data_IF_536439341397
#
_entry.id   IF_536439341397
#
_cell.length_a   1.000
_cell.length_b   1.000
_cell.length_c   1.000
_cell.angle_alpha   90.00
_cell.angle_beta   90.00
_cell.angle_gamma   90.00
#
_symmetry.space_group_name_H-M   'P 1'
#
loop_
_entity.id
_entity.type
_entity.pdbx_description
1 polymer ?
#
# COMPACT_ATOMS: atom_id res chain seq x y z
N UNK A 1 33.52 -40.18 3.79
CA UNK A 1 33.14 -39.56 4.61
C UNK A 1 32.07 -38.60 3.55
N UNK A 2 30.79 -38.90 3.69
CA UNK A 2 29.64 -37.57 3.40
C UNK A 2 29.49 -36.70 4.24
N UNK A 3 29.61 -35.61 3.91
CA UNK A 3 29.25 -34.14 4.85
C UNK A 3 27.90 -34.23 4.48
N UNK A 4 27.07 -34.48 5.49
CA UNK A 4 25.81 -33.89 5.35
C UNK A 4 25.73 -32.50 5.88
N UNK A 5 25.29 -31.91 4.40
CA UNK A 5 24.67 -30.72 4.16
C UNK A 5 23.70 -30.85 5.38
N UNK A 6 23.62 -30.46 6.46
CA UNK A 6 22.25 -29.47 7.39
C UNK A 6 22.06 -28.09 6.17
N UNK A 7 20.61 -28.06 5.65
CA UNK A 7 20.41 -27.40 4.99
C UNK A 7 19.83 -26.64 6.13
N UNK A 8 20.85 -25.59 6.75
CA UNK A 8 20.36 -24.32 7.42
C UNK A 8 18.88 -23.95 7.24
N UNK A 9 17.72 -24.24 7.48
CA UNK A 9 16.82 -23.33 7.16
C UNK A 9 16.96 -21.77 7.34
N UNK A 10 17.62 -20.90 6.56
CA UNK A 10 17.86 -19.57 6.20
C UNK A 10 16.46 -19.22 7.21
N UNK A 11 16.39 -18.61 8.13
CA UNK A 11 15.62 -17.60 8.73
C UNK A 11 15.29 -16.52 7.72
N UNK A 12 14.08 -16.06 7.73
CA UNK A 12 13.67 -15.10 6.69
C UNK A 12 13.91 -13.62 8.05
N UNK A 13 14.96 -12.71 7.26
CA UNK A 13 14.90 -11.51 8.05
C UNK A 13 13.80 -10.41 8.61
N UNK A 14 13.58 -10.57 9.93
CA UNK A 14 12.45 -9.41 10.23
C UNK A 14 12.65 -7.94 9.82
N UNK A 15 12.09 -7.07 9.87
CA UNK A 15 12.08 -5.38 9.65
C UNK A 15 12.26 -5.39 11.20
N UNK A 16 12.97 -4.03 11.02
CA UNK A 16 13.31 -3.42 12.44
C UNK A 16 12.19 -2.56 12.66
N UNK A 17 11.52 -2.55 13.81
CA UNK A 17 10.14 -1.29 14.56
C UNK A 17 10.73 0.67 13.76
N UNK A 18 12.18 0.63 13.72
CA UNK A 18 12.60 1.59 12.72
C UNK A 18 12.46 1.85 11.91
N UNK A 19 12.69 0.96 10.95
CA UNK A 19 12.62 1.21 9.78
C UNK A 19 11.14 1.39 8.95
N UNK A 20 9.91 0.46 9.57
CA UNK A 20 8.69 0.46 9.99
C UNK A 20 7.84 1.77 10.37
N UNK A 21 8.63 2.53 11.08
CA UNK A 21 8.05 3.65 11.67
C UNK A 21 8.33 4.75 10.79
N UNK A 22 9.60 4.43 9.97
CA UNK A 22 9.93 5.68 8.57
C UNK A 22 9.04 5.32 7.31
N UNK A 23 8.80 4.35 7.28
CA UNK A 23 7.88 3.91 6.11
C UNK A 23 6.54 4.76 6.35
N UNK A 24 5.99 3.69 7.60
CA UNK A 24 4.40 4.39 8.21
C UNK A 24 4.40 5.81 8.20
N UNK A 25 5.31 6.52 8.76
CA UNK A 25 5.40 7.82 8.96
C UNK A 25 5.50 8.40 7.66
N UNK A 26 6.15 8.52 6.53
CA UNK A 26 6.80 9.10 5.63
C UNK A 26 5.53 8.84 4.32
N UNK A 27 5.17 7.71 4.50
CA UNK A 27 3.90 7.22 3.31
C UNK A 27 2.78 8.02 3.92
N UNK A 28 2.21 8.36 4.85
CA UNK A 28 1.15 8.88 5.32
C UNK A 28 1.68 10.51 4.92
N UNK A 29 2.90 11.12 5.63
CA UNK A 29 3.20 12.91 5.27
C UNK A 29 2.65 12.63 3.76
N UNK A 30 3.54 11.85 2.74
CA UNK A 30 3.43 12.58 1.42
C UNK A 30 1.65 12.34 0.79
N UNK A 31 1.37 11.01 1.03
CA UNK A 31 0.06 11.35 1.02
C UNK A 31 -1.03 12.12 1.03
N UNK A 32 -1.19 12.88 2.34
CA UNK A 32 -1.54 13.85 2.98
C UNK A 32 -1.07 14.91 2.57
N UNK A 33 -0.12 15.51 1.81
CA UNK A 33 0.70 16.56 1.34
C UNK A 33 0.00 16.26 -0.14
N UNK A 34 0.17 15.22 -1.11
CA UNK A 34 -1.02 15.02 -2.13
C UNK A 34 -2.27 15.92 -1.73
N UNK A 35 -3.06 15.45 -0.90
CA UNK A 35 -4.72 15.57 -0.58
C UNK A 35 -4.67 16.86 -0.34
N UNK A 36 -3.34 17.79 0.10
CA UNK A 36 -3.70 19.02 0.57
C UNK A 36 -2.96 19.90 -0.86
N UNK A 37 -2.52 19.46 -1.72
CA UNK A 37 -1.98 20.45 -2.81
C UNK A 37 -2.98 20.88 -3.66
N UNK A 38 -4.25 19.36 -3.67
CA UNK A 38 -5.47 20.24 -4.47
C UNK A 38 -4.86 18.95 -6.21
N UNK A 39 -4.35 18.69 -6.20
CA UNK A 39 -3.83 17.48 -7.67
C UNK A 39 -3.29 16.46 -6.72
N UNK A 40 -4.47 15.82 -6.04
CA UNK A 40 -3.67 14.24 -5.15
C UNK A 40 -3.33 13.13 -6.36
N UNK A 41 -4.26 12.79 -7.58
CA UNK A 41 -3.74 12.20 -8.72
C UNK A 41 -2.96 12.28 -9.32
N UNK A 42 -2.14 13.65 -9.69
CA UNK A 42 -1.24 13.98 -10.72
C UNK A 42 -0.13 12.78 -10.95
N UNK A 43 0.04 12.44 -10.01
CA UNK A 43 1.13 10.87 -10.10
C UNK A 43 0.38 9.81 -9.19
N UNK A 44 0.12 8.55 -9.97
CA UNK A 44 -0.65 7.46 -9.06
C UNK A 44 0.67 6.76 -8.39
N UNK A 45 2.23 6.77 -8.48
CA UNK A 45 2.76 6.38 -7.33
C UNK A 45 2.81 6.67 -6.21
N UNK A 46 2.01 8.05 -6.20
CA UNK A 46 2.46 8.55 -4.58
C UNK A 46 1.75 7.65 -3.68
N UNK A 47 0.97 6.63 -4.30
CA UNK A 47 0.13 5.85 -3.40
C UNK A 47 0.97 4.51 -3.56
N UNK A 48 1.84 4.04 -4.01
CA UNK A 48 2.42 2.97 -4.59
C UNK A 48 2.55 1.47 -3.33
N UNK A 49 2.94 2.25 -2.00
CA UNK A 49 3.18 1.52 -0.71
C UNK A 49 1.63 1.41 -0.31
N UNK A 50 0.59 1.46 -0.83
CA UNK A 50 -0.76 0.83 -0.09
C UNK A 50 -0.85 -0.37 -1.17
N UNK A 51 -0.43 -0.15 -2.20
CA UNK A 51 -0.61 -1.23 -3.14
C UNK A 51 -1.00 -3.15 -3.03
N UNK A 52 0.35 -3.19 -1.60
CA UNK A 52 0.51 -4.45 -0.90
C UNK A 52 -0.91 -4.68 0.01
N UNK A 53 -1.58 -3.64 0.30
CA UNK A 53 -1.85 -3.70 1.70
C UNK A 53 -3.52 -4.71 1.82
N UNK A 54 -3.62 -4.93 0.35
CA UNK A 54 -4.71 -6.17 0.56
C UNK A 54 -3.97 -8.01 0.49
N UNK A 55 -2.80 -7.87 0.07
CA UNK A 55 -1.69 -8.86 0.08
C UNK A 55 -1.35 -9.36 1.54
N UNK A 56 -0.67 -8.18 2.03
CA UNK A 56 -0.44 -8.04 3.39
C UNK A 56 -1.24 -8.72 4.32
N UNK A 57 -2.80 -8.36 4.39
CA UNK A 57 -4.02 -9.43 5.22
C UNK A 57 -4.36 -10.57 4.67
N UNK A 58 -4.32 -10.92 3.10
CA UNK A 58 -3.89 -12.84 3.16
C UNK A 58 -3.47 -13.45 3.91
N UNK A 59 -3.00 -14.41 4.66
CA UNK A 59 -2.95 -15.18 5.12
C UNK A 59 -2.36 -16.32 4.33
N UNK A 60 -1.60 -15.79 3.14
CA UNK A 60 -0.77 -16.56 2.53
C UNK A 60 0.43 -15.20 2.04
N UNK A 61 0.64 -14.03 2.95
CA UNK A 61 1.49 -13.64 2.58
C UNK A 61 2.83 -13.63 2.21
N UNK A 62 3.76 -13.63 1.66
CA UNK A 62 4.86 -13.58 1.74
C UNK A 62 5.35 -12.43 2.08
N UNK A 63 5.11 -11.50 2.61
CA UNK A 63 5.94 -9.95 2.89
C UNK A 63 5.72 -9.97 4.83
N UNK A 64 4.78 -10.83 4.96
CA UNK A 64 4.39 -10.77 6.45
C UNK A 64 4.35 -12.40 7.58
N UNK A 65 5.17 -12.67 8.03
CA UNK A 65 5.18 -14.01 8.83
C UNK A 65 4.22 -13.98 9.57
N UNK A 66 3.71 -13.13 10.62
CA UNK A 66 2.93 -12.99 11.46
C UNK A 66 2.13 -11.94 11.39
N UNK A 67 0.46 -12.37 11.52
CA UNK A 67 -0.62 -11.43 11.87
C UNK A 67 -1.37 -11.79 12.53
N UNK A 68 -1.85 -10.94 13.43
CA UNK A 68 -3.65 -11.15 13.69
C UNK A 68 -4.56 -10.40 12.56
N UNK A 69 -4.94 -10.94 11.58
CA UNK A 69 -5.49 -10.07 10.49
C UNK A 69 -7.20 -9.42 11.37
N UNK A 70 -7.63 -9.79 12.49
CA UNK A 70 -8.93 -9.50 13.12
C UNK A 70 -8.38 -8.34 14.18
N UNK A 71 -7.52 -7.85 14.24
CA UNK A 71 -7.16 -6.40 14.58
C UNK A 71 -7.27 -5.49 13.74
N UNK A 72 -7.17 -5.78 12.56
CA UNK A 72 -7.12 -4.69 11.70
C UNK A 72 -8.48 -4.17 10.55
N UNK A 73 -8.72 -2.91 10.02
CA UNK A 73 -9.92 -3.05 9.23
C UNK A 73 -9.80 -3.76 7.94
N UNK A 74 -11.03 -4.68 7.40
CA UNK A 74 -11.10 -5.43 6.72
C UNK A 74 -11.02 -4.47 5.44
N UNK A 75 -9.74 -4.76 4.37
CA UNK A 75 -9.21 -3.81 3.02
C UNK A 75 -10.06 -4.52 2.08
N UNK A 76 -10.92 -5.20 2.19
CA UNK A 76 -11.63 -6.08 1.27
C UNK A 76 -13.29 -5.31 1.41
N UNK A 77 -13.65 -5.25 2.89
CA UNK A 77 -14.72 -4.11 2.59
C UNK A 77 -14.87 -2.97 2.15
N UNK A 78 -13.93 -2.75 2.49
CA UNK A 78 -13.32 -1.54 1.74
C UNK A 78 -13.46 -1.12 0.26
N UNK A 79 -12.83 -2.44 -0.32
CA UNK A 79 -13.08 -2.57 -1.49
C UNK A 79 -13.86 -2.96 -2.12
N UNK A 80 -14.89 -3.45 -1.23
CA UNK A 80 -16.51 -3.80 -1.87
C UNK A 80 -16.90 -2.47 -1.72
N UNK A 81 -16.89 -1.59 -1.30
CA UNK A 81 -17.54 -0.41 -0.93
C UNK A 81 -17.26 0.99 -2.64
N UNK A 82 -15.75 0.96 -2.33
CA UNK A 82 -14.93 1.67 -3.49
C UNK A 82 -15.71 1.29 -4.41
N UNK A 83 -15.60 -0.07 -5.44
CA UNK A 83 -15.94 -0.70 -6.58
C UNK A 83 -17.10 0.24 -7.35
N UNK A 84 -17.98 0.53 -6.57
CA UNK A 84 -19.04 0.83 -6.91
C UNK A 84 -18.83 2.47 -7.94
N UNK A 85 -18.04 3.02 -6.61
CA UNK A 85 -17.70 4.58 -7.41
C UNK A 85 -16.73 4.25 -8.16
N UNK A 86 -15.61 3.49 -8.28
CA UNK A 86 -14.57 3.37 -9.16
C UNK A 86 -15.10 3.00 -10.33
N UNK A 87 -15.64 2.24 -10.42
CA UNK A 87 -16.85 2.24 -11.67
C UNK A 87 -16.65 3.13 -12.53
N UNK A 88 -17.33 4.58 -12.32
CA UNK A 88 -17.16 5.71 -13.02
C UNK A 88 -15.99 6.38 -13.51
N UNK A 89 -14.94 5.98 -13.03
CA UNK A 89 -13.72 6.12 -13.02
C UNK A 89 -12.88 5.28 -14.18
N UNK A 90 -13.85 3.97 -14.48
CA UNK A 90 -13.65 2.54 -15.49
C UNK A 90 -12.34 1.74 -14.57
N UNK A 91 -11.90 1.90 -13.52
CA UNK A 91 -10.66 1.24 -13.10
C UNK A 91 -10.70 0.06 -13.31
N UNK A 92 -11.72 -0.63 -13.73
CA UNK A 92 -11.44 -2.36 -14.12
C UNK A 92 -10.76 -2.20 -16.00
N UNK A 93 -10.85 -0.94 -16.44
CA UNK A 93 -9.85 -1.08 -18.31
C UNK A 93 -8.04 -1.20 -16.96
N UNK A 94 -7.44 -0.64 -16.38
CA UNK A 94 -6.72 -0.24 -15.88
C UNK A 94 -5.65 -1.46 -15.46
N UNK A 95 -4.39 -1.50 -15.93
CA UNK A 95 -3.75 -2.66 -15.31
C UNK A 95 -3.25 -2.55 -14.20
N UNK A 96 -3.25 -3.81 -13.30
CA UNK A 96 -2.68 -3.78 -12.02
C UNK A 96 -3.02 -5.12 -11.01
N UNK A 97 -1.98 -4.94 -10.03
CA UNK A 97 -2.37 -6.51 -9.10
C UNK A 97 -3.08 -6.22 -8.02
N UNK A 98 -3.50 -5.13 -7.39
CA UNK A 98 -4.32 -4.64 -6.59
C UNK A 98 -5.26 -3.53 -6.89
N UNK A 99 -7.04 -3.99 -6.20
CA UNK A 99 -7.65 -3.07 -6.37
C UNK A 99 -7.35 -1.62 -6.30
N UNK A 100 -6.43 -1.14 -5.21
CA UNK A 100 -5.81 0.37 -4.94
C UNK A 100 -5.03 1.07 -6.59
N UNK A 101 -4.17 -0.10 -6.69
CA UNK A 101 -3.44 0.37 -8.05
C UNK A 101 -4.38 0.99 -9.18
N UNK A 102 -4.92 -0.22 -9.19
CA UNK A 102 -5.85 0.04 -10.84
C UNK A 102 -7.22 1.58 -10.45
N UNK A 103 -7.62 1.56 -9.40
CA UNK A 103 -8.00 2.46 -9.15
C UNK A 103 -6.81 4.10 -9.02
N UNK A 104 -6.00 4.08 -8.47
CA UNK A 104 -5.15 5.20 -8.38
C UNK A 104 -4.47 5.66 -9.80
N UNK A 105 -4.54 4.52 -11.07
CA UNK A 105 -4.24 4.44 -12.33
C UNK A 105 -5.30 5.43 -12.81
N UNK A 106 -6.38 4.54 -12.62
CA UNK A 106 -7.87 5.52 -13.25
C UNK A 106 -7.95 6.95 -12.39
N UNK A 107 -7.54 7.43 -11.82
CA UNK A 107 -7.27 8.63 -10.67
C UNK A 107 -6.65 9.42 -11.48
N UNK A 108 -5.34 9.18 -11.97
CA UNK A 108 -4.46 9.67 -12.65
C UNK A 108 -4.76 9.77 -14.13
N UNK A 109 -5.19 8.91 -14.55
CA UNK A 109 -5.92 9.44 -16.15
C UNK A 109 -6.90 10.29 -15.71
N UNK A 110 -8.44 10.19 -15.09
CA UNK A 110 -9.07 11.40 -15.11
C UNK A 110 -8.35 12.87 -14.83
N UNK A 111 -7.65 13.16 -13.53
CA UNK A 111 -7.16 14.16 -13.70
C UNK A 111 -6.15 14.79 -14.63
N UNK A 112 -5.10 13.69 -14.88
CA UNK A 112 -4.43 13.97 -16.38
C UNK A 112 -5.19 14.49 -17.51
N UNK A 113 -6.62 14.22 -17.40
CA UNK A 113 -7.67 14.86 -18.76
C UNK A 113 -8.53 15.91 -18.39
N UNK A 114 -8.12 16.58 -16.85
CA UNK A 114 -8.66 17.30 -16.80
C UNK A 114 -10.29 16.87 -16.10
N UNK A 115 -10.13 15.94 -15.89
CA UNK A 115 -12.02 15.53 -15.32
C UNK A 115 -11.81 15.36 -14.03
N UNK A 116 -10.73 16.20 -13.15
CA UNK A 116 -10.53 15.50 -11.70
C UNK A 116 -11.89 15.85 -10.55
N UNK A 117 -12.86 16.40 -11.09
CA UNK A 117 -14.46 17.03 -10.38
C UNK A 117 -15.09 15.64 -10.92
N UNK A 118 -14.45 15.00 -11.63
CA UNK A 118 -15.53 13.48 -11.68
C UNK A 118 -14.86 11.96 -11.09
N UNK A 119 -13.92 12.13 -10.14
CA UNK A 119 -13.46 11.43 -9.48
C UNK A 119 -14.13 11.32 -8.36
N UNK A 120 -15.07 10.36 -7.68
CA UNK A 120 -15.84 10.29 -6.30
C UNK A 120 -15.12 10.38 -4.95
N UNK A 121 -15.53 11.49 -4.63
CA UNK A 121 -15.32 11.60 -3.08
C UNK A 121 -14.62 10.58 -2.26
N UNK A 122 -15.55 9.14 -2.33
CA UNK A 122 -15.36 7.68 -1.54
C UNK A 122 -13.86 7.44 -2.09
N UNK A 123 -13.70 7.49 -3.03
CA UNK A 123 -12.44 7.27 -3.80
C UNK A 123 -11.03 7.75 -2.69
N UNK A 124 -11.17 9.42 -2.33
CA UNK A 124 -10.50 9.90 -1.43
C UNK A 124 -10.41 9.08 0.08
N UNK A 125 -11.94 8.81 0.40
CA UNK A 125 -12.06 8.06 1.73
C UNK A 125 -11.69 6.69 1.61
N UNK A 126 -11.33 5.93 0.61
CA UNK A 126 -10.60 4.89 0.59
C UNK A 126 -9.66 4.31 0.62
N UNK A 127 -8.57 5.75 -0.13
CA UNK A 127 -7.37 5.93 0.14
C UNK A 127 -6.60 6.22 1.71
N UNK A 128 -7.45 6.63 2.39
CA UNK A 128 -7.21 7.37 3.58
C UNK A 128 -7.57 5.95 4.53
N UNK A 129 -8.31 5.38 4.58
CA UNK A 129 -8.88 4.26 4.98
C UNK A 129 -7.69 2.83 5.09
N UNK A 130 -7.22 2.88 3.83
CA UNK A 130 -6.30 1.78 2.99
C UNK A 130 -4.82 2.48 3.99
N UNK A 131 -4.86 4.08 4.20
CA UNK A 131 -3.41 4.43 4.62
C UNK A 131 -3.61 4.01 5.79
N UNK A 132 -4.63 4.36 6.59
CA UNK A 132 -5.36 3.95 8.31
C UNK A 132 -4.39 2.20 8.06
N UNK A 133 -5.01 1.31 7.84
CA UNK A 133 -4.81 0.22 7.82
C UNK A 133 -3.25 0.22 7.58
N UNK A 134 -2.72 0.38 6.64
CA UNK A 134 -1.56 0.38 6.40
C UNK A 134 -0.41 0.84 7.47
N UNK A 135 -0.51 2.30 7.52
CA UNK A 135 -0.06 2.21 9.77
C UNK A 135 -0.37 1.45 10.42
N UNK A 136 -1.75 1.02 10.86
CA UNK A 136 -1.61 0.05 12.08
C UNK A 136 -1.07 -1.31 11.17
N UNK A 137 -0.85 -1.53 10.36
CA UNK A 137 -0.35 -3.06 10.88
C UNK A 137 1.30 -2.46 10.56
N UNK A 138 1.45 -1.55 9.86
CA UNK A 138 3.72 -0.88 10.29
C UNK A 138 4.16 -1.22 11.64
N UNK A 139 3.04 -0.69 12.17
CA UNK A 139 3.31 0.32 13.93
C UNK A 139 2.83 -1.24 14.68
N UNK A 140 2.44 -1.54 14.66
CA UNK A 140 1.97 -3.09 15.67
C UNK A 140 3.22 -3.92 15.86
N UNK A 141 3.38 -4.31 17.19
CA UNK A 141 4.35 -5.08 17.54
C UNK A 141 4.12 -6.41 17.30
N UNK A 142 3.02 -6.68 17.50
CA UNK A 142 2.74 -8.07 17.81
C UNK A 142 2.79 -8.86 15.40
N UNK A 143 3.21 -7.31 14.86
CA UNK A 143 3.14 -8.24 13.07
C UNK A 143 4.64 -8.40 13.19
N UNK A 144 5.07 -9.25 12.59
CA UNK A 144 6.15 -9.54 11.60
C UNK A 144 6.53 -10.04 10.82
N UNK A 145 7.27 -8.87 10.16
CA UNK A 145 7.13 -8.08 8.55
C UNK A 145 8.57 -8.71 8.34
N UNK A 146 8.89 -8.80 6.57
CA UNK A 146 10.03 -9.32 6.34
C UNK A 146 10.69 -8.12 5.68
N UNK A 147 11.84 -8.30 6.65
CA UNK A 147 12.65 -6.85 6.11
C UNK A 147 13.07 -6.86 4.55
N UNK A 148 13.13 -7.32 3.88
CA UNK A 148 13.54 -7.34 2.63
C UNK A 148 12.06 -6.08 1.94
N UNK A 149 10.49 -6.38 2.15
CA UNK A 149 9.48 -6.06 2.05
C UNK A 149 9.67 -4.31 2.58
N UNK A 150 9.68 -3.75 3.91
CA UNK A 150 9.84 -2.80 4.30
C UNK A 150 11.03 -2.33 3.68
N UNK A 151 12.21 -3.03 3.11
CA UNK A 151 13.32 -1.96 2.40
C UNK A 151 12.45 -1.92 0.81
N UNK A 152 12.17 -1.87 0.18
CA UNK A 152 11.56 -1.92 -0.97
C UNK A 152 10.32 -1.16 -0.75
N UNK A 153 9.67 -0.93 0.51
CA UNK A 153 8.88 0.06 0.68
C UNK A 153 9.59 1.71 0.89
N UNK A 154 11.03 1.71 1.57
CA UNK A 154 12.03 2.43 1.64
C UNK A 154 12.19 2.97 0.81
N UNK A 155 12.95 2.23 -0.44
CA UNK A 155 12.92 2.62 -1.71
C UNK A 155 11.95 3.10 -2.44
N UNK A 156 10.63 2.90 -2.17
CA UNK A 156 9.71 3.35 -3.51
C UNK A 156 9.33 5.37 -2.67
N UNK A 157 9.96 5.08 -1.47
CA UNK A 157 9.62 6.52 -0.81
C UNK A 157 10.84 7.21 -1.28
N UNK A 158 12.25 6.74 -1.44
CA UNK A 158 13.21 7.66 -2.07
C UNK A 158 13.43 8.21 -3.46
N UNK A 159 12.76 6.99 -4.10
CA UNK A 159 12.34 7.16 -5.42
C UNK A 159 12.00 8.68 -5.93
N UNK A 160 10.40 8.47 -4.89
CA UNK A 160 9.27 9.53 -4.80
C UNK A 160 9.66 11.10 -4.34
N UNK A 161 10.89 10.96 -3.66
CA UNK A 161 11.67 12.07 -3.05
C UNK A 161 12.49 12.37 -4.34
N UNK A 162 13.07 11.97 -5.35
CA UNK A 162 14.01 12.55 -6.39
C UNK A 162 13.18 12.82 -7.42
N UNK A 163 11.84 12.51 -7.42
CA UNK A 163 10.47 13.65 -8.22
C UNK A 163 10.20 14.75 -8.16
N UNK A 164 10.22 15.32 -6.79
CA UNK A 164 9.89 16.29 -6.21
C UNK A 164 10.95 17.57 -6.85
#
# INVERSE_FOLDING_TARGET
MQEYFKTETATIPLASMENRRMVAKDTRKIIEQAFASGEPYANFEIFRNLFDVEKILDVRSEFVLKINIEKFGNPVAAGQLVRTYATEIHYFNFRGKSLTEKIARACEFESNSGNEDKIPIEIKEYFEKILDIFCQIMLDEGVEIASGYVMNLLINLADLAELQ
#
